data_IF_788543798383
#
_entry.id   IF_788543798383
#
_cell.length_a   1.000
_cell.length_b   1.000
_cell.length_c   1.000
_cell.angle_alpha   90.00
_cell.angle_beta   90.00
_cell.angle_gamma   90.00
#
_symmetry.space_group_name_H-M   'P 1'
#
loop_
_entity.id
_entity.type
_entity.pdbx_description
1 polymer ?
#
# COMPACT_ATOMS: atom_id res chain seq x y z
N UNK A 1 -8.25 -6.04 -30.84
CA UNK A 1 -9.43 -5.75 -29.10
C UNK A 1 -8.65 -3.94 -28.46
N UNK A 2 -9.51 -3.02 -28.65
CA UNK A 2 -8.80 -1.56 -28.16
C UNK A 2 -9.71 -0.90 -26.99
N UNK A 3 -10.08 -1.76 -26.05
CA UNK A 3 -11.46 -1.57 -25.58
C UNK A 3 -10.86 -0.68 -23.97
N UNK A 4 -9.76 -0.85 -23.57
CA UNK A 4 -9.51 0.02 -22.41
C UNK A 4 -7.97 0.46 -22.13
N UNK A 5 -7.72 1.14 -23.15
CA UNK A 5 -6.27 1.82 -23.23
C UNK A 5 -7.05 3.30 -22.07
N UNK A 6 -7.11 2.63 -20.65
CA UNK A 6 -7.04 4.09 -19.58
C UNK A 6 -5.74 4.68 -19.87
N UNK A 7 -6.08 5.59 -19.65
CA UNK A 7 -5.50 7.29 -20.34
C UNK A 7 -4.32 7.29 -19.05
N UNK A 8 -3.26 7.50 -19.46
CA UNK A 8 -1.99 7.32 -18.32
C UNK A 8 -2.01 8.11 -17.33
N UNK A 9 -2.92 9.33 -17.77
CA UNK A 9 -3.28 10.78 -16.68
C UNK A 9 -4.25 10.14 -15.68
N UNK A 10 -4.99 9.31 -16.00
CA UNK A 10 -5.79 8.85 -14.94
C UNK A 10 -4.90 7.69 -13.79
N UNK A 11 -4.00 7.10 -14.39
CA UNK A 11 -3.07 6.13 -13.53
C UNK A 11 -2.26 6.95 -12.40
N UNK A 12 -1.73 8.24 -13.15
CA UNK A 12 -0.90 9.36 -12.37
C UNK A 12 -1.45 10.07 -11.30
N UNK A 13 -2.70 10.21 -12.12
CA UNK A 13 -3.83 10.96 -10.88
C UNK A 13 -4.12 10.22 -9.89
N UNK A 14 -4.39 8.85 -9.71
CA UNK A 14 -4.78 7.95 -8.91
C UNK A 14 -3.32 7.65 -8.07
N UNK A 15 -2.45 7.51 -8.78
CA UNK A 15 -1.27 7.24 -7.81
C UNK A 15 -0.95 7.97 -7.24
N UNK A 16 -0.92 9.87 -7.30
CA UNK A 16 -0.99 11.08 -6.04
C UNK A 16 -1.29 10.94 -5.03
N UNK A 17 -3.09 10.48 -5.67
CA UNK A 17 -3.92 10.31 -4.54
C UNK A 17 -3.90 9.49 -3.44
N UNK A 18 -3.29 8.30 -4.09
CA UNK A 18 -3.01 7.46 -3.22
C UNK A 18 -1.14 7.87 -2.62
N UNK A 19 -0.95 8.11 -3.24
CA UNK A 19 0.66 8.31 -2.61
C UNK A 19 0.34 9.24 -1.39
N UNK A 20 -0.47 10.26 -1.38
CA UNK A 20 -1.17 11.41 -0.80
C UNK A 20 -1.42 11.14 0.17
N UNK A 21 -2.30 10.18 0.63
CA UNK A 21 -3.78 9.40 1.05
C UNK A 21 -2.16 8.70 2.16
N UNK A 22 -1.17 7.82 1.38
CA UNK A 22 -0.43 7.01 2.34
C UNK A 22 0.59 8.30 3.45
N UNK A 23 1.15 8.97 2.84
CA UNK A 23 1.85 10.10 3.08
C UNK A 23 0.99 10.52 4.69
N UNK A 24 0.38 10.85 4.05
CA UNK A 24 -0.94 11.54 5.30
C UNK A 24 -1.26 10.92 6.59
N UNK A 25 -1.91 9.49 6.38
CA UNK A 25 -1.54 8.42 7.20
C UNK A 25 -0.41 7.95 7.78
N UNK A 26 0.55 8.24 7.02
CA UNK A 26 1.77 7.52 8.46
C UNK A 26 1.82 8.77 9.07
N UNK A 27 1.81 9.88 8.34
CA UNK A 27 1.94 10.90 9.20
C UNK A 27 1.20 11.16 10.58
N UNK A 28 -0.02 10.69 10.06
CA UNK A 28 -1.18 10.44 11.39
C UNK A 28 -0.62 9.65 12.66
N UNK A 29 -0.10 8.51 12.00
CA UNK A 29 0.11 7.49 12.86
C UNK A 29 1.43 7.67 13.99
N UNK A 30 2.55 8.64 12.91
CA UNK A 30 2.82 9.38 14.11
C UNK A 30 3.10 9.85 15.15
N UNK A 31 1.94 10.82 15.37
CA UNK A 31 1.40 11.33 15.92
C UNK A 31 -0.09 11.29 17.09
N UNK A 32 -0.71 10.09 16.24
CA UNK A 32 -1.74 8.46 17.08
C UNK A 32 -1.25 8.16 17.73
N UNK A 33 -1.55 7.73 19.04
CA UNK A 33 -1.30 6.20 19.95
C UNK A 33 -1.45 5.32 19.27
N UNK A 34 -0.64 4.20 19.01
CA UNK A 34 -1.28 2.49 18.44
C UNK A 34 -2.35 2.18 19.25
N UNK A 35 -3.05 2.47 20.57
CA UNK A 35 -3.49 1.93 21.13
C UNK A 35 -5.18 2.32 20.18
N UNK A 36 -5.65 3.64 20.02
CA UNK A 36 -6.19 4.09 19.04
C UNK A 36 -6.42 3.27 17.64
N UNK A 37 -5.72 2.86 16.78
CA UNK A 37 -5.57 3.04 15.37
C UNK A 37 -5.13 1.43 15.77
N UNK A 38 -4.38 0.75 16.30
CA UNK A 38 -3.38 -0.59 15.31
C UNK A 38 -4.34 -1.19 16.49
N UNK A 39 -4.28 -1.02 18.32
CA UNK A 39 -4.49 -2.35 19.15
C UNK A 39 -5.93 -2.42 19.18
N UNK A 40 -7.38 -2.17 18.68
CA UNK A 40 -8.61 -2.31 18.43
C UNK A 40 -8.79 -3.02 17.11
N UNK A 41 -8.18 -2.60 16.36
CA UNK A 41 -8.26 -3.33 14.72
C UNK A 41 -7.21 -5.09 14.94
N UNK A 42 -5.88 -4.80 15.39
CA UNK A 42 -5.45 -6.24 15.90
C UNK A 42 -6.25 -7.32 16.62
N UNK A 43 -6.64 -6.65 17.54
CA UNK A 43 -7.42 -7.60 18.57
C UNK A 43 -8.97 -7.87 18.02
N UNK A 44 -9.17 -6.97 17.42
CA UNK A 44 -10.56 -7.70 16.56
C UNK A 44 -10.13 -8.61 15.14
N UNK A 45 -8.96 -8.64 15.11
CA UNK A 45 -8.92 -9.32 13.78
C UNK A 45 -8.38 -11.27 13.98
N UNK A 46 -7.82 -10.89 15.15
CA UNK A 46 -7.26 -12.12 16.23
C UNK A 46 -7.76 -13.54 15.71
N UNK A 47 -9.25 -13.26 16.30
CA UNK A 47 -10.07 -14.25 16.16
C UNK A 47 -9.77 -15.33 15.00
N UNK A 48 -10.18 -14.25 13.85
CA UNK A 48 -9.94 -14.85 12.43
C UNK A 48 -8.69 -15.01 11.61
N UNK A 49 -7.96 -14.84 12.58
CA UNK A 49 -6.52 -14.53 11.87
C UNK A 49 -5.74 -15.88 11.92
N UNK A 50 -5.11 -16.57 10.64
CA UNK A 50 -4.33 -17.52 11.08
C UNK A 50 -2.75 -17.33 11.50
N UNK A 51 -2.39 -15.78 11.60
CA UNK A 51 -1.67 -15.40 12.18
C UNK A 51 -1.38 -15.09 13.46
N UNK A 52 -2.53 -15.52 14.87
CA UNK A 52 -3.07 -14.95 15.59
C UNK A 52 -2.24 -15.00 16.90
N UNK A 53 -1.19 -16.08 16.52
CA UNK A 53 0.23 -16.63 17.69
C UNK A 53 1.04 -15.52 17.23
N UNK A 54 1.52 -15.36 16.24
CA UNK A 54 2.71 -14.72 15.97
C UNK A 54 2.50 -12.89 16.50
N UNK A 55 1.16 -12.72 15.81
CA UNK A 55 0.85 -11.26 16.15
C UNK A 55 0.99 -11.00 17.73
N UNK A 56 0.24 -12.13 18.73
CA UNK A 56 0.13 -11.95 20.33
C UNK A 56 1.84 -12.17 21.01
N UNK A 57 2.73 -12.88 20.10
CA UNK A 57 4.28 -13.44 20.90
C UNK A 57 5.04 -12.32 20.19
N UNK A 58 4.63 -11.51 18.86
CA UNK A 58 6.17 -10.26 18.85
C UNK A 58 5.28 -9.08 18.13
N UNK A 59 4.37 -9.11 17.84
CA UNK A 59 3.80 -7.31 17.29
C UNK A 59 2.85 -6.91 18.45
N UNK A 60 2.32 -7.50 19.64
CA UNK A 60 1.58 -6.55 20.82
C UNK A 60 2.91 -6.11 21.52
N UNK A 61 3.98 -7.14 22.20
CA UNK A 61 4.70 -6.37 23.04
C UNK A 61 5.75 -5.04 22.69
N UNK A 62 5.55 -4.98 21.58
CA UNK A 62 6.45 -4.17 20.10
C UNK A 62 5.43 -2.89 19.62
N UNK A 63 4.07 -2.92 19.76
CA UNK A 63 2.83 -2.37 19.57
C UNK A 63 3.36 -1.16 18.92
N UNK A 64 4.24 -0.42 19.75
CA UNK A 64 4.64 0.96 19.88
C UNK A 64 5.64 1.16 18.52
N UNK A 65 6.74 0.08 18.72
CA UNK A 65 7.38 0.78 17.94
C UNK A 65 7.24 -0.43 16.26
N UNK A 66 6.26 -1.17 16.39
CA UNK A 66 5.41 -1.44 15.13
C UNK A 66 4.69 -0.66 14.54
N UNK A 67 4.15 0.21 15.31
CA UNK A 67 3.41 1.49 14.64
C UNK A 67 4.39 2.41 14.39
N UNK A 68 5.27 2.90 14.54
CA UNK A 68 5.86 3.72 13.92
C UNK A 68 6.82 3.33 13.13
N UNK A 69 7.16 2.00 13.01
CA UNK A 69 7.58 1.64 11.57
C UNK A 69 6.45 1.28 10.32
N UNK A 70 5.44 1.03 11.03
CA UNK A 70 4.11 0.99 9.81
C UNK A 70 4.13 2.98 9.18
N UNK A 71 4.09 3.66 10.01
CA UNK A 71 3.67 4.59 10.18
C UNK A 71 4.97 5.65 8.94
N UNK A 72 6.50 5.11 9.12
CA UNK A 72 7.74 5.21 8.61
C UNK A 72 7.70 4.87 7.20
N UNK A 73 7.10 3.57 7.11
CA UNK A 73 6.96 2.99 5.68
C UNK A 73 5.70 3.54 5.17
N UNK A 74 5.47 4.09 5.44
CA UNK A 74 3.95 4.76 4.86
C UNK A 74 4.65 6.42 4.36
N UNK A 75 5.33 6.71 4.85
CA UNK A 75 5.69 8.26 4.84
C UNK A 75 6.42 7.97 3.33
N UNK A 76 7.59 6.87 3.29
CA UNK A 76 8.56 6.65 2.64
C UNK A 76 7.75 6.71 1.50
N UNK A 77 6.95 5.53 1.35
CA UNK A 77 6.56 4.75 0.19
C UNK A 77 5.58 6.20 -0.24
N UNK A 78 4.47 6.57 0.54
CA UNK A 78 3.63 7.10 0.02
C UNK A 78 4.67 8.84 -0.76
N UNK A 79 5.18 9.32 -0.11
CA UNK A 79 6.33 10.16 -0.83
C UNK A 79 6.72 9.46 -1.98
N UNK A 80 7.74 8.48 -1.89
CA UNK A 80 8.16 7.83 -3.13
C UNK A 80 6.96 7.75 -4.17
N UNK A 81 5.67 7.49 -4.04
CA UNK A 81 5.01 7.02 -4.99
C UNK A 81 4.35 8.68 -5.73
N UNK A 82 4.24 10.21 -4.93
CA UNK A 82 4.18 11.12 -5.21
C UNK A 82 5.47 12.07 -6.32
N UNK A 83 6.29 11.40 -5.73
CA UNK A 83 7.59 12.38 -6.36
C UNK A 83 8.34 11.84 -7.25
N UNK A 84 8.41 10.32 -6.88
CA UNK A 84 9.20 9.69 -8.46
C UNK A 84 8.62 9.28 -9.90
N UNK A 85 9.26 9.63 -10.70
CA UNK A 85 8.86 9.75 -12.29
C UNK A 85 9.31 8.75 -12.63
N UNK A 86 8.52 7.73 -13.03
CA UNK A 86 8.55 6.68 -13.72
C UNK A 86 9.93 5.62 -13.38
N UNK A 87 9.84 4.54 -13.76
CA UNK A 87 10.19 3.22 -13.44
C UNK A 87 9.64 2.28 -12.75
N UNK A 88 10.66 1.56 -11.91
CA UNK A 88 10.00 0.25 -11.10
C UNK A 88 9.48 0.09 -9.82
N UNK A 89 9.89 1.51 -9.43
CA UNK A 89 9.55 2.66 -7.82
C UNK A 89 8.31 2.59 -7.57
N UNK A 90 7.32 3.54 -8.41
CA UNK A 90 6.03 3.67 -8.38
C UNK A 90 5.17 1.85 -7.87
N UNK A 91 5.69 0.80 -8.63
CA UNK A 91 5.35 -0.70 -8.37
C UNK A 91 5.46 -0.69 -7.51
N UNK A 92 6.53 -0.99 -6.52
CA UNK A 92 7.45 -1.82 -5.87
C UNK A 92 6.75 -0.94 -4.51
N UNK A 93 6.90 0.40 -4.20
CA UNK A 93 6.03 1.33 -3.21
C UNK A 93 4.89 0.89 -2.98
N UNK A 94 3.30 0.63 -4.20
CA UNK A 94 2.43 0.32 -3.94
C UNK A 94 2.30 -1.09 -3.28
N UNK A 95 3.26 -2.08 -3.58
CA UNK A 95 3.58 -3.36 -3.49
C UNK A 95 3.85 -3.43 -1.69
N UNK A 96 4.83 -2.74 -1.59
CA UNK A 96 5.22 -2.87 -0.03
C UNK A 96 3.64 -2.03 0.82
N UNK A 97 3.14 -1.02 0.43
CA UNK A 97 2.09 -0.71 0.92
C UNK A 97 0.94 -1.07 1.05
N UNK A 98 0.69 -2.14 -0.18
CA UNK A 98 -0.45 -3.38 0.08
C UNK A 98 -0.19 -4.45 0.59
N UNK A 99 1.28 -4.68 0.80
CA UNK A 99 1.26 -5.87 1.73
C UNK A 99 1.11 -5.39 3.12
N UNK A 100 1.62 -4.44 3.80
CA UNK A 100 1.80 -3.74 5.10
C UNK A 100 0.31 -3.95 5.58
N UNK A 101 -0.53 -2.89 4.60
CA UNK A 101 -2.49 -2.78 4.71
C UNK A 101 -3.04 -3.96 4.83
N UNK A 102 -2.48 -5.07 3.57
CA UNK A 102 -2.57 -6.46 4.02
C UNK A 102 -2.24 -6.87 5.60
N UNK A 103 -1.58 -6.40 5.88
CA UNK A 103 -1.07 -7.30 6.99
C UNK A 103 -1.53 -6.28 8.48
N UNK A 104 -1.94 -5.70 8.24
CA UNK A 104 -2.36 -4.12 9.33
C UNK A 104 -3.67 -4.15 9.16
N UNK A 105 -4.54 -3.79 8.26
CA UNK A 105 -5.84 -4.05 7.86
C UNK A 105 -7.21 -4.76 7.59
N UNK A 106 -6.62 -6.04 7.03
CA UNK A 106 -6.98 -7.25 6.17
C UNK A 106 -8.61 -7.86 7.13
N UNK A 107 -8.80 -7.25 8.10
CA UNK A 107 -10.16 -7.83 9.32
C UNK A 107 -11.02 -6.77 9.94
N UNK A 108 -11.47 -5.71 9.27
CA UNK A 108 -12.54 -4.90 8.99
C UNK A 108 -13.66 -4.26 8.51
N UNK A 109 -12.97 -3.89 7.70
CA UNK A 109 -13.72 -2.75 6.92
C UNK A 109 -13.69 -2.88 5.34
N UNK A 110 -14.86 -3.27 4.73
CA UNK A 110 -14.91 -3.53 3.38
C UNK A 110 -14.36 -2.27 2.42
N UNK A 111 -14.72 -1.31 2.83
CA UNK A 111 -14.24 0.02 2.14
C UNK A 111 -12.50 -0.15 1.98
N UNK A 112 -11.98 -0.74 3.11
CA UNK A 112 -10.27 -0.56 3.13
C UNK A 112 -10.26 -1.73 1.85
N UNK A 113 -10.50 -3.13 1.93
CA UNK A 113 -10.61 -4.24 1.06
C UNK A 113 -10.95 -3.74 -0.65
N UNK A 114 -11.82 -2.73 -0.69
CA UNK A 114 -11.37 -1.94 -2.11
C UNK A 114 -10.76 -1.27 -2.34
N UNK A 115 -10.68 -0.22 -1.69
CA UNK A 115 -8.86 0.29 -1.32
C UNK A 115 -7.74 -0.69 -1.87
N UNK A 116 -7.88 -1.97 -1.12
CA UNK A 116 -6.50 -2.83 -1.88
C UNK A 116 -6.71 -3.40 -2.80
N UNK A 117 -7.88 -3.75 -3.40
CA UNK A 117 -8.04 -4.22 -4.80
C UNK A 117 -7.92 -2.95 -5.31
N UNK A 118 -8.20 -2.16 -5.03
CA UNK A 118 -7.99 -0.65 -6.35
C UNK A 118 -6.58 -0.50 -6.69
N UNK A 119 -6.05 -0.48 -5.29
CA UNK A 119 -3.85 -0.18 -5.32
C UNK A 119 -3.54 -1.67 -5.71
N UNK A 120 -4.23 -2.70 -5.91
CA UNK A 120 -3.61 -3.91 -6.37
C UNK A 120 -4.13 -3.83 -7.87
N UNK A 121 -5.07 -3.36 -8.38
CA UNK A 121 -5.37 -3.47 -9.69
C UNK A 121 -4.61 -1.97 -10.11
N UNK A 122 -4.21 -0.81 -9.68
CA UNK A 122 -3.20 -0.08 -10.10
C UNK A 122 -1.72 -0.85 -10.12
N UNK A 123 -1.25 -1.22 -9.26
CA UNK A 123 -0.46 -1.93 -9.33
C UNK A 123 -0.04 -2.80 -10.72
N UNK A 124 -0.65 -3.93 -11.07
CA UNK A 124 -1.16 -4.57 -12.23
C UNK A 124 -0.48 -3.75 -13.17
N UNK A 125 -1.27 -2.53 -13.37
CA UNK A 125 -1.82 -1.58 -14.45
C UNK A 125 -0.29 -1.16 -14.74
N UNK A 126 0.16 -0.63 -13.87
CA UNK A 126 1.83 -0.18 -14.04
C UNK A 126 2.69 -1.30 -13.78
N UNK A 127 2.63 -2.35 -13.57
CA UNK A 127 3.25 -3.54 -13.93
C UNK A 127 3.44 -3.99 -15.69
N UNK A 128 2.06 -3.53 -16.28
CA UNK A 128 2.12 -3.96 -17.63
C UNK A 128 2.53 -3.17 -18.61
N UNK A 129 2.27 -1.71 -17.91
CA UNK A 129 2.42 -0.70 -18.71
C UNK A 129 3.87 -0.39 -18.61
N UNK A 130 4.81 -0.82 -17.58
CA UNK A 130 6.53 -0.75 -17.91
C UNK A 130 6.51 -2.21 -18.57
N UNK A 131 5.98 -3.37 -18.44
CA UNK A 131 6.26 -4.75 -19.57
C UNK A 131 6.39 -4.11 -20.54
N UNK A 132 5.03 -3.38 -21.42
CA UNK A 132 4.68 -3.00 -22.74
C UNK A 132 6.10 -2.36 -23.32
N UNK A 133 6.21 -1.59 -22.22
CA UNK A 133 6.83 0.16 -22.72
C UNK A 133 8.75 -0.78 -23.13
N UNK A 134 8.94 -1.64 -22.05
CA UNK A 134 10.42 -2.48 -21.98
C UNK A 134 10.03 -3.77 -23.17
N UNK A 135 9.13 -3.92 -23.95
CA UNK A 135 9.27 -4.96 -25.00
C UNK A 135 8.97 -4.26 -26.22
N UNK A 136 8.28 -2.72 -26.53
CA UNK A 136 8.59 -1.60 -27.56
C UNK A 136 10.01 -1.64 -27.72
N UNK A 137 10.57 -1.56 -26.51
CA UNK A 137 12.12 -1.01 -26.77
C UNK A 137 13.45 -2.06 -26.98
N UNK A 138 12.84 -3.27 -26.93
CA UNK A 138 13.62 -4.51 -27.18
C UNK A 138 13.08 -4.90 -29.03
N UNK A 139 12.12 -4.84 -29.45
CA UNK A 139 11.70 -4.44 -30.64
C UNK A 139 12.53 -3.63 -31.70
N UNK A 140 12.89 -2.12 -30.94
CA UNK A 140 13.13 -1.34 -31.65
C UNK A 140 14.89 -1.08 -32.02
N UNK A 141 15.53 -2.30 -31.29
CA UNK A 141 16.96 -2.16 -31.15
C UNK A 141 17.29 -3.78 -32.20
#
# INVERSE_FOLDING_TARGET
MNRYQIDMRWITLLRWVDGLYFFWRGIYKMYTPTSVWLVPRVTQALPTTPLASIIRTYIFPHVVVFGYVVGLIEIVCGGLLVLARGGRIPPLALFVLNTIFFLTLGFKEPHDMELNLLMGIMNLMFAFTLRQKAEKHSHAA
#
